data_IF_900275514519
#
_entry.id   IF_900275514519
#
_cell.length_a   1.000
_cell.length_b   1.000
_cell.length_c   1.000
_cell.angle_alpha   90.00
_cell.angle_beta   90.00
_cell.angle_gamma   90.00
#
_symmetry.space_group_name_H-M   'P 1'
#
loop_
_entity.id
_entity.type
_entity.pdbx_description
1 polymer ?
#
# COMPACT_ATOMS: atom_id res chain seq x y z
N UNK A 1 -0.19 -25.50 32.43
CA UNK A 1 0.31 -26.63 30.98
C UNK A 1 -1.01 -26.10 29.82
N UNK A 2 -0.08 -25.92 28.46
CA UNK A 2 -1.50 -26.05 27.62
C UNK A 2 -1.76 -27.57 26.44
N UNK A 3 -3.13 -27.85 27.75
CA UNK A 3 -3.54 -29.24 27.36
C UNK A 3 -4.27 -29.06 26.07
N UNK A 4 -3.74 -29.50 24.95
CA UNK A 4 -4.77 -29.53 23.87
C UNK A 4 -3.57 -28.42 22.68
N UNK A 5 -2.62 -28.64 22.10
CA UNK A 5 -1.79 -28.08 20.88
C UNK A 5 -1.72 -29.51 19.91
N UNK A 6 -2.88 -29.06 19.27
CA UNK A 6 -3.15 -29.67 17.99
C UNK A 6 -3.37 -29.53 16.50
N UNK A 7 -3.52 -29.89 15.40
CA UNK A 7 -4.07 -29.29 14.30
C UNK A 7 -4.87 -28.22 14.50
N UNK A 8 -5.92 -28.33 15.19
CA UNK A 8 -6.86 -26.91 15.01
C UNK A 8 -5.68 -25.66 15.59
N UNK A 9 -4.73 -26.15 16.58
CA UNK A 9 -4.01 -24.53 16.99
C UNK A 9 -2.98 -24.16 16.16
N UNK A 10 -3.08 -24.23 14.78
CA UNK A 10 -2.27 -24.13 13.23
C UNK A 10 -3.65 -23.17 12.72
N UNK A 11 -3.38 -21.82 13.05
CA UNK A 11 -3.89 -21.08 12.08
C UNK A 11 -3.01 -20.29 10.92
N UNK A 12 -4.01 -20.31 9.56
CA UNK A 12 -3.37 -19.60 8.14
C UNK A 12 -4.35 -18.27 8.39
N UNK A 13 -3.78 -16.82 8.53
CA UNK A 13 -4.82 -15.67 8.27
C UNK A 13 -5.07 -15.04 7.35
N UNK A 14 -6.16 -14.76 6.90
CA UNK A 14 -5.93 -13.79 5.79
C UNK A 14 -5.23 -12.62 5.32
N UNK A 15 -4.64 -12.09 4.83
CA UNK A 15 -3.79 -10.85 4.93
C UNK A 15 -3.98 -10.11 5.07
N UNK A 16 -5.20 -9.67 5.20
CA UNK A 16 -6.05 -8.25 5.99
C UNK A 16 -5.34 -8.61 7.44
N UNK A 17 -6.07 -9.62 7.59
CA UNK A 17 -6.46 -10.09 9.13
C UNK A 17 -4.82 -10.09 9.83
N UNK A 18 -3.72 -10.79 9.18
CA UNK A 18 -2.87 -10.73 9.61
C UNK A 18 -1.76 -9.34 9.55
N UNK A 19 -2.17 -8.27 8.72
CA UNK A 19 -1.90 -6.76 8.98
C UNK A 19 -2.42 -6.33 10.21
N UNK A 20 -3.59 -6.36 10.32
CA UNK A 20 -4.78 -5.86 11.00
C UNK A 20 -3.92 -6.29 12.63
N UNK A 21 -4.27 -7.72 12.64
CA UNK A 21 -3.51 -7.94 14.23
C UNK A 21 -1.98 -7.56 14.42
N UNK A 22 -1.32 -7.49 13.27
CA UNK A 22 -0.16 -7.35 13.76
C UNK A 22 0.72 -5.96 12.88
N UNK A 23 0.22 -4.84 13.15
CA UNK A 23 0.20 -3.34 12.67
C UNK A 23 1.79 -3.17 12.60
N UNK A 24 2.40 -3.57 14.14
CA UNK A 24 3.45 -3.22 14.55
C UNK A 24 4.69 -3.55 13.55
N UNK A 25 4.76 -4.33 12.55
CA UNK A 25 5.45 -5.12 11.91
C UNK A 25 5.24 -4.29 10.37
N UNK A 26 4.81 -3.37 10.22
CA UNK A 26 4.08 -3.09 8.49
C UNK A 26 4.54 -1.08 8.81
N UNK A 27 4.24 -0.97 9.64
CA UNK A 27 4.23 0.74 10.02
C UNK A 27 4.64 0.85 11.31
N UNK A 28 5.30 0.07 11.89
CA UNK A 28 5.80 0.64 13.36
C UNK A 28 4.68 0.89 14.30
N UNK A 29 4.72 1.95 15.06
CA UNK A 29 3.61 2.30 16.03
C UNK A 29 2.47 2.89 15.81
N UNK A 30 1.54 2.24 15.99
CA UNK A 30 0.62 2.87 15.45
C UNK A 30 0.27 4.49 16.54
N UNK A 31 -0.54 5.02 16.07
CA UNK A 31 -0.52 6.59 16.23
C UNK A 31 -1.55 7.38 15.28
N UNK A 32 -2.45 8.66 15.70
CA UNK A 32 -3.16 9.44 15.17
C UNK A 32 -2.07 10.47 14.16
N UNK A 33 -1.08 10.45 14.32
CA UNK A 33 -0.23 12.05 14.10
C UNK A 33 0.61 12.87 15.30
N UNK A 34 0.14 12.75 16.28
CA UNK A 34 0.68 12.92 17.00
C UNK A 34 2.20 13.54 17.25
N UNK A 35 2.79 12.17 17.25
CA UNK A 35 4.25 11.89 17.25
C UNK A 35 4.77 11.59 15.79
N UNK A 36 5.49 12.37 15.14
CA UNK A 36 6.86 11.97 14.29
C UNK A 36 6.66 10.55 14.27
N UNK A 37 6.78 9.57 14.83
CA UNK A 37 7.00 8.37 14.73
C UNK A 37 5.83 7.75 14.73
N UNK A 38 5.02 8.20 14.65
CA UNK A 38 3.25 7.93 14.24
C UNK A 38 3.35 6.70 13.20
N UNK A 39 2.82 5.63 12.74
CA UNK A 39 2.76 4.85 11.71
C UNK A 39 2.17 5.65 10.56
N UNK A 40 0.96 6.45 10.93
CA UNK A 40 0.08 6.97 10.02
C UNK A 40 1.40 7.61 8.94
N UNK A 41 2.07 8.23 9.39
CA UNK A 41 2.82 8.95 8.40
C UNK A 41 4.01 7.66 7.91
N UNK A 42 4.13 6.31 7.72
CA UNK A 42 4.14 5.73 6.77
C UNK A 42 2.85 5.29 6.05
N UNK A 43 2.30 4.94 6.49
CA UNK A 43 1.16 4.92 5.76
C UNK A 43 0.58 5.40 4.44
N UNK A 44 0.62 7.26 4.58
CA UNK A 44 1.13 7.94 3.62
C UNK A 44 2.24 8.18 2.85
N UNK A 45 3.54 7.79 3.60
CA UNK A 45 4.45 7.42 2.75
C UNK A 45 4.48 6.50 1.80
N UNK A 46 4.20 4.95 1.72
CA UNK A 46 3.91 4.17 1.21
C UNK A 46 3.24 4.17 0.08
N UNK A 47 1.87 5.59 -0.06
CA UNK A 47 1.16 5.63 -1.09
C UNK A 47 2.39 6.87 -2.20
N UNK A 48 3.06 7.94 -1.02
CA UNK A 48 4.17 9.08 -2.07
C UNK A 48 5.18 8.46 -2.38
N UNK A 49 6.12 7.42 -2.14
CA UNK A 49 7.06 6.14 -2.52
C UNK A 49 6.44 5.72 -4.25
N UNK A 50 5.07 4.85 -4.21
CA UNK A 50 4.71 4.94 -5.16
C UNK A 50 5.10 5.79 -6.13
N UNK A 51 4.35 6.44 -6.36
CA UNK A 51 4.16 8.33 -6.60
C UNK A 51 5.48 8.98 -7.18
N UNK A 52 6.77 8.76 -6.13
CA UNK A 52 7.69 9.05 -6.63
C UNK A 52 8.54 8.33 -7.64
N UNK A 53 8.25 6.91 -7.21
CA UNK A 53 9.23 5.98 -8.58
C UNK A 53 8.31 5.98 -9.64
N UNK A 54 7.44 6.38 -10.15
CA UNK A 54 6.76 6.85 -11.43
C UNK A 54 7.43 8.28 -11.97
N UNK A 55 7.60 9.00 -11.10
CA UNK A 55 8.87 10.29 -11.29
C UNK A 55 9.88 10.13 -11.39
N UNK A 56 10.49 9.18 -10.79
CA UNK A 56 11.96 8.67 -11.28
C UNK A 56 12.19 7.97 -12.64
N UNK A 57 11.36 7.39 -12.84
CA UNK A 57 10.94 6.61 -14.08
C UNK A 57 11.18 7.51 -15.20
N UNK A 58 10.66 8.80 -14.93
CA UNK A 58 9.92 10.14 -15.99
C UNK A 58 8.81 10.28 -16.18
N UNK A 59 8.18 9.15 -15.39
CA UNK A 59 6.24 9.76 -15.13
C UNK A 59 5.49 10.75 -14.55
N UNK A 60 4.76 11.73 -14.86
CA UNK A 60 3.95 12.74 -14.00
C UNK A 60 5.68 13.47 -13.59
N UNK A 61 5.23 14.69 -13.44
CA UNK A 61 5.97 15.99 -12.68
C UNK A 61 5.05 16.79 -11.34
N UNK A 62 3.79 15.95 -11.24
CA UNK A 62 2.97 16.56 -9.83
C UNK A 62 2.64 15.72 -9.28
N UNK A 63 2.91 15.57 -7.79
CA UNK A 63 1.80 14.49 -6.80
C UNK A 63 1.38 15.90 -6.02
N UNK A 64 -0.26 15.19 -6.26
CA UNK A 64 -1.28 15.97 -5.53
C UNK A 64 -1.48 15.00 -4.26
N UNK A 65 -1.66 16.09 -3.04
CA UNK A 65 -1.75 15.59 -1.61
C UNK A 65 -2.76 16.37 -0.88
N UNK A 66 -3.91 15.94 -0.83
CA UNK A 66 -5.22 16.59 -0.08
C UNK A 66 -5.80 15.69 0.85
N UNK A 67 -5.64 16.60 2.32
CA UNK A 67 -5.94 16.34 3.47
C UNK A 67 -7.64 17.04 3.92
N UNK A 68 -8.73 15.96 3.96
CA UNK A 68 -9.82 16.36 4.12
C UNK A 68 -10.53 15.98 4.99
N UNK A 69 -11.35 16.05 6.42
CA UNK A 69 -12.09 15.55 7.33
C UNK A 69 -11.51 14.19 7.87
N UNK A 70 -10.27 13.84 7.76
CA UNK A 70 -9.12 13.11 8.24
C UNK A 70 -8.75 12.19 7.20
N UNK A 71 -9.39 12.29 6.24
CA UNK A 71 -9.37 11.06 4.58
C UNK A 71 -8.08 11.87 3.89
N UNK A 72 -6.72 11.23 3.27
CA UNK A 72 -5.84 11.62 2.66
C UNK A 72 -6.30 10.79 1.20
N UNK A 73 -6.10 11.72 0.38
CA UNK A 73 -5.74 11.63 -1.12
C UNK A 73 -4.51 11.74 -1.57
N UNK A 74 -3.69 10.65 -2.36
CA UNK A 74 -2.50 11.04 -3.15
C UNK A 74 -2.94 10.75 -4.70
N UNK A 75 -3.18 12.14 -5.25
CA UNK A 75 -2.75 11.93 -7.02
C UNK A 75 -1.40 12.07 -7.13
N UNK A 76 -0.88 11.16 -8.12
CA UNK A 76 0.20 11.22 -9.36
C UNK A 76 -0.19 11.04 -10.83
N UNK A 77 0.33 11.87 -11.17
CA UNK A 77 0.04 12.04 -13.04
C UNK A 77 1.25 11.05 -13.43
N UNK A 78 1.52 9.62 -13.23
CA UNK A 78 2.46 9.14 -13.51
C UNK A 78 1.86 8.18 -14.59
N UNK A 79 2.24 6.96 -14.93
CA UNK A 79 1.76 5.94 -16.15
C UNK A 79 0.42 5.12 -15.43
N UNK A 80 0.05 5.02 -14.31
CA UNK A 80 -1.03 4.54 -13.67
C UNK A 80 -0.81 3.05 -14.03
N UNK A 81 -1.37 2.24 -12.50
CA UNK A 81 -1.62 0.84 -12.62
C UNK A 81 -1.98 0.20 -14.01
N UNK A 82 -1.49 -0.84 -13.98
CA UNK A 82 -2.25 -1.48 -15.38
C UNK A 82 -3.55 -1.84 -14.56
N UNK A 83 -4.33 -1.61 -15.85
CA UNK A 83 -5.98 -1.55 -15.17
C UNK A 83 -6.46 -2.80 -14.91
N UNK A 84 -5.83 -4.16 -15.40
CA UNK A 84 -6.28 -5.56 -15.45
C UNK A 84 -5.83 -6.21 -13.70
N UNK A 85 -4.68 -5.66 -13.43
CA UNK A 85 -4.26 -6.10 -12.20
C UNK A 85 -4.43 -5.17 -10.42
N UNK A 86 -5.22 -3.75 -11.02
CA UNK A 86 -5.55 -2.89 -9.90
C UNK A 86 -5.63 -3.43 -8.69
N UNK A 87 -6.64 -4.59 -9.14
CA UNK A 87 -7.18 -5.22 -7.54
C UNK A 87 -6.27 -6.11 -6.53
N UNK A 88 -5.58 -6.74 -7.70
CA UNK A 88 -4.58 -7.98 -7.15
C UNK A 88 -3.23 -7.04 -6.29
N UNK A 89 -3.09 -5.75 -7.24
CA UNK A 89 -1.88 -4.84 -6.59
C UNK A 89 -2.17 -4.17 -5.64
N UNK A 90 -3.44 -4.08 -4.85
CA UNK A 90 -3.66 -3.75 -3.58
C UNK A 90 -4.32 -4.26 -2.63
N UNK A 91 -4.71 -5.92 -3.21
CA UNK A 91 -5.62 -6.57 -2.50
C UNK A 91 -4.63 -8.33 -2.02
N UNK A 92 -3.36 -8.22 -2.75
CA UNK A 92 -2.61 -9.78 -2.49
C UNK A 92 -1.27 -9.41 -2.13
N UNK A 93 -0.95 -9.74 -0.94
CA UNK A 93 0.22 -9.69 -0.75
C UNK A 93 1.38 -10.57 -1.96
N UNK A 94 2.60 -9.73 -1.69
CA UNK A 94 3.76 -10.03 -2.66
C UNK A 94 3.30 -9.66 -4.39
N UNK A 95 2.62 -8.97 -4.53
CA UNK A 95 2.02 -8.86 -6.18
C UNK A 95 2.75 -7.52 -6.26
N UNK A 96 3.12 -7.07 -7.63
CA UNK A 96 3.71 -5.58 -7.68
C UNK A 96 4.63 -6.21 -8.86
N UNK A 97 5.41 -4.88 -9.34
CA UNK A 97 6.13 -5.06 -10.69
C UNK A 97 7.23 -4.27 -10.25
N UNK A 98 7.94 -4.89 -9.06
CA UNK A 98 9.38 -3.89 -8.85
C UNK A 98 10.44 -4.95 -8.28
N UNK A 99 9.63 -6.29 -8.66
CA UNK A 99 10.54 -7.83 -8.79
C UNK A 99 11.69 -7.84 -9.15
N UNK A 100 11.32 -7.08 -11.19
CA UNK A 100 12.26 -7.18 -11.68
C UNK A 100 12.46 -5.48 -12.05
N UNK A 101 13.85 -5.71 -12.15
CA UNK A 101 14.88 -4.10 -12.47
C UNK A 101 14.04 -3.56 -14.07
N UNK A 102 12.49 -4.24 -14.54
CA UNK A 102 12.51 -4.05 -15.86
C UNK A 102 11.29 -2.93 -15.80
N UNK A 103 10.70 -3.08 -15.20
CA UNK A 103 9.48 -1.82 -14.84
C UNK A 103 10.27 -0.59 -14.16
N UNK A 104 10.79 -1.10 -13.15
CA UNK A 104 11.77 0.39 -11.92
C UNK A 104 12.90 -0.45 -12.07
N UNK A 105 14.17 0.69 -12.75
CA UNK A 105 15.46 0.99 -12.45
C UNK A 105 15.84 1.15 -11.43
N UNK A 106 15.21 2.01 -10.43
CA UNK A 106 15.90 2.04 -9.06
C UNK A 106 13.98 2.45 -8.83
N UNK A 107 13.76 2.29 -7.52
CA UNK A 107 12.07 2.37 -6.73
C UNK A 107 12.82 2.11 -4.97
N UNK A 108 12.49 3.13 -4.79
CA UNK A 108 12.28 3.46 -3.28
C UNK A 108 11.59 2.50 -1.85
N UNK A 109 10.16 1.85 -2.78
CA UNK A 109 9.43 0.99 -2.38
C UNK A 109 10.17 -0.68 -3.00
N UNK A 110 10.39 -1.54 -2.31
CA UNK A 110 11.03 -2.93 -2.48
C UNK A 110 10.37 -4.24 -2.32
N UNK A 111 9.19 -4.23 -1.17
CA UNK A 111 8.47 -4.98 -0.61
C UNK A 111 7.48 -5.38 -1.10
N UNK A 112 6.81 -4.74 -2.24
CA UNK A 112 5.45 -5.03 -2.69
C UNK A 112 4.23 -5.36 -1.62
N UNK A 113 4.46 -4.76 -0.24
CA UNK A 113 3.30 -4.76 1.00
C UNK A 113 2.79 -3.36 0.71
N UNK A 114 3.10 -2.73 1.10
CA UNK A 114 3.22 -0.77 1.65
C UNK A 114 1.71 -0.54 0.76
N UNK A 115 1.56 -0.26 -0.23
CA UNK A 115 0.19 -0.04 -0.36
C UNK A 115 -1.48 -1.20 0.18
N UNK A 116 -0.79 -2.28 0.52
CA UNK A 116 -1.65 -3.41 1.11
C UNK A 116 -1.65 -2.75 2.34
N UNK A 117 -0.61 -2.48 3.52
CA UNK A 117 -0.67 -1.72 4.68
C UNK A 117 -1.96 -0.57 4.63
N UNK A 118 -1.85 0.02 3.78
CA UNK A 118 -2.59 1.09 3.93
C UNK A 118 -3.78 0.64 3.51
N UNK A 119 -4.48 -0.13 2.52
CA UNK A 119 -5.69 -0.96 2.28
C UNK A 119 -6.05 -1.31 3.68
N UNK A 120 -5.59 -2.12 4.43
CA UNK A 120 -5.43 -2.96 5.52
C UNK A 120 -5.42 -2.00 7.10
N UNK A 121 -4.96 -0.94 7.35
CA UNK A 121 -5.46 -0.52 8.20
C UNK A 121 -5.98 0.76 7.86
N UNK A 122 -6.56 1.26 6.69
CA UNK A 122 -7.65 2.02 6.74
C UNK A 122 -9.11 1.52 7.09
N UNK A 123 -10.07 2.34 7.45
CA UNK A 123 -11.29 2.16 7.57
C UNK A 123 -12.05 2.27 5.89
N UNK A 124 -11.49 2.88 5.34
CA UNK A 124 -12.04 3.26 3.78
C UNK A 124 -10.99 3.39 2.94
N UNK A 125 -10.75 2.84 1.84
CA UNK A 125 -9.55 2.64 1.39
C UNK A 125 -10.12 2.48 -0.11
N UNK A 126 -9.34 3.30 -1.53
CA UNK A 126 -9.78 3.68 -2.57
C UNK A 126 -8.66 3.70 -3.62
N UNK A 127 -8.98 3.13 -4.78
CA UNK A 127 -7.77 3.31 -5.54
C UNK A 127 -8.40 3.93 -6.77
N UNK A 128 -7.75 4.67 -7.22
CA UNK A 128 -8.05 4.58 -9.27
C UNK A 128 -6.86 4.68 -9.93
N UNK A 129 -7.07 4.18 -11.34
CA UNK A 129 -6.03 4.20 -12.28
C UNK A 129 -6.69 5.05 -13.92
N UNK A 130 -5.66 5.77 -14.42
CA UNK A 130 -6.31 6.07 -15.13
C UNK A 130 -5.24 5.46 -16.55
N UNK A 131 -5.61 4.74 -17.18
CA UNK A 131 -4.71 4.36 -18.59
C UNK A 131 -5.58 4.35 -20.04
N UNK A 132 -4.65 4.64 -21.07
CA UNK A 132 -5.02 4.60 -22.15
C UNK A 132 -6.42 5.31 -22.77
N UNK A 133 -6.98 6.43 -21.81
CA UNK A 133 -8.29 6.87 -21.80
C UNK A 133 -9.25 6.31 -21.07
N UNK A 134 -8.68 5.30 -20.50
CA UNK A 134 -10.16 4.28 -19.48
C UNK A 134 -9.98 4.89 -17.64
N UNK A 135 -10.51 4.07 -17.25
CA UNK A 135 -10.11 4.32 -15.84
C UNK A 135 -10.99 3.39 -15.03
N UNK A 136 -10.09 2.64 -14.21
CA UNK A 136 -10.46 1.61 -12.86
C UNK A 136 -10.53 2.13 -11.86
N UNK A 137 -11.48 1.77 -10.64
CA UNK A 137 -11.29 1.85 -9.65
C UNK A 137 -11.71 0.47 -8.68
N UNK A 138 -10.92 -0.03 -7.59
CA UNK A 138 -10.90 -0.67 -6.64
C UNK A 138 -10.84 -0.20 -5.38
#
# INVERSE_FOLDING_TARGET
MIDNYSEESIQTLDWKEHIRRRPGMYIGKLGDGSYSDDGIYVLLKEVMDNSIDEFMMGYGKKIEVNIVDGKVSVRDFGRGIPLGKLVEVVSKMNTGAKYDSKAFKKSVGLNGVGVKAVNALSSEFAVKAFRDGEVRKA
#
